data_IF_113682231963
#
_entry.id   IF_113682231963
#
_cell.length_a   1.000
_cell.length_b   1.000
_cell.length_c   1.000
_cell.angle_alpha   90.00
_cell.angle_beta   90.00
_cell.angle_gamma   90.00
#
_symmetry.space_group_name_H-M   'P 1'
#
loop_
_entity.id
_entity.type
_entity.pdbx_description
1 polymer ?
#
# COMPACT_ATOMS: atom_id res chain seq x y z
N UNK A 1 -25.80 -5.94 15.01
CA UNK A 1 -25.22 -4.90 13.96
C UNK A 1 -25.83 -4.26 13.39
N UNK A 2 -26.26 -2.94 13.49
CA UNK A 2 -26.96 -2.09 13.23
C UNK A 2 -26.47 -0.65 11.91
N UNK A 3 -27.20 -0.13 11.36
CA UNK A 3 -26.78 1.27 10.81
C UNK A 3 -26.27 1.93 11.69
N UNK A 4 -25.17 2.06 11.30
CA UNK A 4 -24.22 3.52 12.15
C UNK A 4 -24.29 4.40 11.36
N UNK A 5 -24.29 5.87 12.24
CA UNK A 5 -24.36 7.18 12.01
C UNK A 5 -23.10 7.92 11.30
N UNK A 6 -22.91 9.04 10.90
CA UNK A 6 -21.79 9.44 9.87
C UNK A 6 -20.95 9.77 11.55
N UNK A 7 -21.39 10.17 12.59
CA UNK A 7 -20.40 10.12 13.57
C UNK A 7 -19.71 8.86 14.04
N UNK A 8 -20.76 7.71 14.30
CA UNK A 8 -19.57 6.24 14.75
C UNK A 8 -19.01 6.11 13.61
N UNK A 9 -19.47 6.77 12.23
CA UNK A 9 -18.23 5.62 11.18
C UNK A 9 -16.95 7.12 11.35
N UNK A 10 -16.73 8.27 11.22
CA UNK A 10 -16.13 9.20 11.65
C UNK A 10 -14.75 8.85 13.10
N UNK A 11 -15.68 8.47 13.81
CA UNK A 11 -14.94 7.67 15.03
C UNK A 11 -14.49 6.67 15.68
N UNK A 12 -14.67 5.52 14.22
CA UNK A 12 -14.52 4.48 14.50
C UNK A 12 -12.86 4.25 14.28
N UNK A 13 -12.31 3.69 14.88
CA UNK A 13 -10.94 3.13 14.68
C UNK A 13 -10.92 1.62 14.08
N UNK A 14 -10.32 2.03 12.50
CA UNK A 14 -10.30 0.88 11.69
C UNK A 14 -9.07 1.21 11.02
N UNK A 15 -8.14 1.34 11.50
CA UNK A 15 -6.26 1.58 10.83
C UNK A 15 -6.03 0.34 12.00
N UNK A 16 -5.64 -0.77 11.38
CA UNK A 16 -5.08 -1.94 11.83
C UNK A 16 -3.70 -1.87 11.78
N UNK A 17 -2.60 -1.78 13.08
CA UNK A 17 -1.44 -1.43 12.88
C UNK A 17 -0.87 -3.18 13.71
N UNK A 18 0.35 -3.63 12.91
CA UNK A 18 1.07 -4.40 13.29
C UNK A 18 2.70 -4.56 12.88
N UNK A 19 2.81 -5.35 14.29
CA UNK A 19 4.72 -5.30 14.56
C UNK A 19 5.27 -6.34 13.54
N UNK A 20 6.25 -5.92 12.59
CA UNK A 20 7.15 -7.06 12.17
C UNK A 20 8.62 -6.61 11.99
N UNK A 21 8.92 -8.18 12.38
CA UNK A 21 10.29 -8.19 12.78
C UNK A 21 10.85 -8.31 11.55
N UNK A 22 12.10 -7.81 11.04
CA UNK A 22 12.94 -7.73 10.23
C UNK A 22 14.15 -8.07 10.36
N UNK A 23 14.83 -8.72 10.46
CA UNK A 23 15.83 -9.53 10.95
C UNK A 23 17.03 -8.54 9.79
N UNK A 24 16.34 -8.22 8.96
CA UNK A 24 17.48 -8.03 7.94
C UNK A 24 18.14 -6.38 8.58
N UNK A 25 17.23 -5.82 9.43
CA UNK A 25 17.82 -4.33 9.80
C UNK A 25 17.77 -4.73 11.68
N UNK A 26 17.84 -5.81 12.01
CA UNK A 26 17.66 -6.21 13.19
C UNK A 26 16.57 -5.32 14.35
N UNK A 27 15.86 -5.18 13.83
CA UNK A 27 15.04 -4.89 14.70
C UNK A 27 13.81 -5.01 14.11
N UNK A 28 12.19 -4.21 14.90
CA UNK A 28 11.09 -4.41 13.75
C UNK A 28 10.19 -3.32 13.52
N UNK A 29 9.26 -3.07 12.87
CA UNK A 29 8.97 -1.84 12.35
C UNK A 29 7.19 -1.94 12.82
N UNK A 30 6.55 -1.26 13.29
CA UNK A 30 4.66 -1.59 12.82
C UNK A 30 4.55 -0.81 11.24
N UNK A 31 3.41 -1.94 10.90
CA UNK A 31 2.73 -1.81 9.46
C UNK A 31 1.34 -1.59 9.66
N UNK A 32 0.60 -0.44 9.20
CA UNK A 32 -0.45 -0.24 9.55
C UNK A 32 -1.20 0.00 8.60
N UNK A 33 -2.42 -0.42 8.34
CA UNK A 33 -3.18 -0.07 7.30
C UNK A 33 -3.88 1.19 6.41
N UNK A 34 -3.23 1.57 5.44
CA UNK A 34 -3.23 2.60 4.87
C UNK A 34 -5.07 3.38 5.08
N UNK A 35 -4.76 4.62 5.05
CA UNK A 35 -6.42 5.19 4.81
C UNK A 35 -6.89 5.62 3.80
N UNK A 36 -8.00 5.84 3.23
CA UNK A 36 -8.19 5.73 1.61
C UNK A 36 -7.58 6.70 0.96
N UNK A 37 -7.43 8.39 1.42
CA UNK A 37 -6.09 9.14 0.84
C UNK A 37 -5.04 8.53 0.47
N UNK A 38 -4.04 7.83 1.71
CA UNK A 38 -3.18 6.90 0.99
C UNK A 38 -3.02 6.04 0.34
N UNK A 39 -4.30 5.19 0.25
CA UNK A 39 -4.16 4.00 -0.83
C UNK A 39 -4.81 4.82 -2.09
N UNK A 40 -5.57 5.70 -2.13
CA UNK A 40 -5.85 6.54 -3.71
C UNK A 40 -4.53 6.69 -4.20
N UNK A 41 -3.39 7.77 -3.08
CA UNK A 41 -2.08 8.13 -3.64
C UNK A 41 -1.13 6.53 -4.16
N UNK A 42 -1.43 6.05 -3.43
CA UNK A 42 -0.31 4.61 -3.64
C UNK A 42 -1.09 3.99 -5.19
N UNK A 43 -2.05 4.07 -5.64
CA UNK A 43 -2.52 3.48 -6.74
C UNK A 43 -2.11 4.14 -7.86
N UNK A 44 -2.22 5.50 -7.61
CA UNK A 44 -2.24 6.52 -8.51
C UNK A 44 -0.74 6.51 -8.64
N UNK A 45 0.39 6.22 -8.00
CA UNK A 45 1.92 6.07 -7.97
C UNK A 45 2.03 4.73 -8.84
N UNK A 46 1.21 4.12 -8.99
CA UNK A 46 1.46 2.87 -9.93
C UNK A 46 1.12 2.91 -11.70
N UNK A 47 1.25 4.90 -11.79
CA UNK A 47 0.63 4.86 -13.04
C UNK A 47 1.69 5.84 -13.66
N UNK A 48 2.47 5.54 -14.62
CA UNK A 48 3.20 6.75 -15.20
C UNK A 48 2.89 6.96 -16.68
N UNK A 49 2.74 8.39 -16.97
CA UNK A 49 2.68 8.51 -18.32
C UNK A 49 1.36 7.95 -18.78
N UNK A 50 0.29 7.66 -18.45
CA UNK A 50 -0.86 6.78 -18.19
C UNK A 50 -0.66 5.20 -18.15
N UNK A 51 0.80 5.31 -18.45
CA UNK A 51 0.68 3.64 -18.38
C UNK A 51 0.74 2.62 -16.63
N UNK A 52 0.17 1.39 -16.82
CA UNK A 52 0.93 0.59 -15.39
C UNK A 52 2.41 0.88 -15.37
N UNK A 53 2.75 0.99 -14.26
CA UNK A 53 3.80 0.75 -13.61
C UNK A 53 4.33 0.25 -12.22
N UNK A 54 5.00 -0.75 -12.15
CA UNK A 54 5.08 -1.39 -11.00
C UNK A 54 6.47 -0.95 -10.35
N UNK A 55 7.13 -0.08 -11.00
CA UNK A 55 8.68 -0.27 -10.56
C UNK A 55 8.17 0.76 -9.31
N UNK A 56 9.41 -0.01 -8.34
CA UNK A 56 9.51 0.48 -6.99
C UNK A 56 8.20 0.06 -6.19
N UNK A 57 6.99 -0.84 -6.62
CA UNK A 57 6.44 -1.03 -6.05
C UNK A 57 6.40 -1.45 -4.66
N UNK A 58 7.12 -2.33 -4.14
CA UNK A 58 7.59 -2.73 -2.81
C UNK A 58 7.77 -1.78 -2.18
N UNK A 59 8.56 -0.94 -2.44
CA UNK A 59 9.02 0.63 -1.66
C UNK A 59 7.86 1.58 -1.45
N UNK A 60 7.07 1.81 -2.71
CA UNK A 60 5.61 2.14 -2.22
C UNK A 60 4.74 2.12 -1.55
N UNK A 61 4.54 0.96 -1.26
CA UNK A 61 3.60 -0.05 -0.40
C UNK A 61 4.18 0.17 0.84
N UNK A 62 5.47 -0.12 1.48
CA UNK A 62 5.94 -0.04 2.54
C UNK A 62 6.28 1.57 2.86
N UNK A 63 6.79 2.37 1.88
CA UNK A 63 6.28 4.24 2.40
C UNK A 63 5.24 4.03 3.07
N UNK A 64 4.30 3.82 2.18
CA UNK A 64 3.13 4.18 2.81
C UNK A 64 2.45 3.61 3.85
N UNK A 65 2.78 2.35 4.37
CA UNK A 65 2.01 1.66 5.31
C UNK A 65 2.89 1.72 6.99
N UNK A 66 4.35 1.93 6.54
CA UNK A 66 5.50 1.63 7.60
C UNK A 66 4.99 2.98 8.47
N UNK A 67 4.89 2.67 9.64
CA UNK A 67 4.40 4.47 10.64
C UNK A 67 5.43 3.65 12.00
N UNK A 68 5.60 5.14 12.86
CA UNK A 68 5.88 5.35 14.22
C UNK A 68 5.00 4.22 15.49
N UNK A 69 5.30 4.78 16.48
CA UNK A 69 4.38 4.17 17.39
C UNK A 69 3.29 5.01 17.65
N UNK A 70 3.16 6.29 17.28
CA UNK A 70 1.91 7.17 17.37
C UNK A 70 1.25 7.06 16.00
N UNK A 71 1.29 6.09 14.76
CA UNK A 71 0.71 5.73 13.58
C UNK A 71 1.08 6.55 12.97
N UNK A 72 2.11 7.67 12.54
CA UNK A 72 2.22 8.58 11.98
C UNK A 72 3.33 8.03 11.18
N UNK A 73 3.37 8.30 9.43
CA UNK A 73 4.31 7.57 8.47
C UNK A 73 5.64 8.21 9.00
N UNK A 74 6.21 6.96 8.52
CA UNK A 74 8.40 7.70 9.00
C UNK A 74 8.82 7.76 7.53
N UNK A 75 8.10 7.68 6.08
CA UNK A 75 8.81 7.79 5.24
C UNK A 75 7.99 8.53 4.23
N UNK A 76 8.01 9.18 3.43
CA UNK A 76 7.64 10.20 2.48
C UNK A 76 7.73 9.88 1.12
N UNK A 77 7.10 10.37 -0.16
CA UNK A 77 7.64 9.87 -1.72
C UNK A 77 8.92 10.04 -1.93
N UNK A 78 9.60 11.28 -1.59
CA UNK A 78 10.87 11.36 -1.56
C UNK A 78 11.48 10.49 -1.26
N UNK A 79 11.13 9.38 -0.47
CA UNK A 79 12.21 8.28 0.57
C UNK A 79 11.98 6.67 -0.23
N UNK A 80 11.23 7.01 -1.08
CA UNK A 80 10.89 5.81 -2.23
C UNK A 80 12.32 4.95 -2.44
N UNK A 81 12.62 6.06 -3.34
CA UNK A 81 13.91 5.51 -4.01
C UNK A 81 15.04 4.78 -3.02
N UNK A 82 15.46 5.37 -2.07
CA UNK A 82 16.24 4.92 -0.87
C UNK A 82 15.88 3.96 0.12
N UNK A 83 14.24 3.64 -0.13
CA UNK A 83 13.39 2.74 0.81
C UNK A 83 13.90 1.31 -0.79
N UNK A 84 13.82 1.87 -1.45
CA UNK A 84 13.84 0.73 -3.01
C UNK A 84 15.61 0.14 -2.74
N UNK A 85 16.67 0.67 -2.51
CA UNK A 85 17.58 0.43 -2.72
C UNK A 85 18.14 -0.82 -1.11
N UNK A 86 17.04 -1.03 -0.06
CA UNK A 86 17.31 -1.99 0.55
C UNK A 86 17.00 -3.17 0.23
N UNK A 87 17.06 -3.98 1.01
CA UNK A 87 17.37 -6.02 0.77
C UNK A 87 15.72 -6.30 0.27
N UNK A 88 15.26 -6.61 -0.87
CA UNK A 88 14.35 -7.27 -1.67
C UNK A 88 13.73 -7.96 -0.14
N UNK A 89 14.42 -8.69 0.76
CA UNK A 89 13.64 -10.10 1.34
C UNK A 89 13.47 -9.21 2.68
N UNK A 90 14.00 -8.20 2.86
CA UNK A 90 13.07 -7.20 4.33
C UNK A 90 12.24 -6.67 3.53
N UNK A 91 12.39 -6.09 2.77
CA UNK A 91 10.90 -5.73 2.05
C UNK A 91 9.90 -5.85 1.14
N UNK A 92 10.45 -7.40 1.25
CA UNK A 92 8.95 -8.39 0.98
C UNK A 92 8.46 -9.13 2.32
N UNK A 93 9.11 -8.70 3.16
CA UNK A 93 8.44 -9.41 4.26
C UNK A 93 7.19 -8.30 5.21
N UNK A 94 7.99 -6.89 4.72
CA UNK A 94 6.85 -5.62 5.17
C UNK A 94 5.74 -5.32 4.14
N UNK A 95 6.10 -5.72 2.84
CA UNK A 95 4.98 -5.97 1.98
C UNK A 95 3.85 -6.94 2.29
N UNK A 96 4.33 -8.10 2.30
CA UNK A 96 3.21 -9.22 2.50
C UNK A 96 2.29 -8.53 3.63
N UNK A 97 2.69 -8.15 4.43
CA UNK A 97 1.60 -7.57 5.54
C UNK A 97 1.06 -6.46 5.74
N UNK A 98 1.88 -5.64 4.69
CA UNK A 98 0.94 -4.42 4.42
C UNK A 98 -0.14 -5.10 3.31
N UNK A 99 0.27 -5.82 2.49
CA UNK A 99 -0.75 -6.61 1.27
C UNK A 99 -2.04 -6.65 2.45
N UNK A 100 -1.72 -7.69 3.48
CA UNK A 100 -2.76 -8.50 4.11
C UNK A 100 -3.56 -7.23 5.06
N UNK A 101 -2.93 -6.93 5.65
CA UNK A 101 -4.03 -5.65 6.29
C UNK A 101 -4.48 -4.62 5.26
N UNK A 102 -4.08 -4.15 4.28
CA UNK A 102 -4.92 -3.66 3.47
C UNK A 102 -5.73 -4.17 2.80
N UNK A 103 -5.98 -5.52 2.63
CA UNK A 103 -7.02 -6.47 1.88
C UNK A 103 -6.51 -6.08 0.48
N UNK A 104 -4.73 -6.04 -0.03
CA UNK A 104 -4.70 -5.62 -1.32
C UNK A 104 -3.69 -7.43 -1.11
N UNK A 105 -4.42 -8.16 -2.09
CA UNK A 105 -3.61 -9.63 -2.43
C UNK A 105 -2.69 -9.76 -3.63
N UNK A 106 -2.06 -10.87 -3.76
CA UNK A 106 -1.36 -10.67 -4.99
C UNK A 106 -1.62 -10.46 -6.30
N UNK A 107 -2.95 -11.29 -6.42
CA UNK A 107 -3.94 -11.12 -7.95
C UNK A 107 -4.34 -9.74 -7.86
N UNK A 108 -4.58 -8.73 -6.63
CA UNK A 108 -5.43 -7.76 -6.93
C UNK A 108 -4.15 -6.74 -7.21
N UNK A 109 -3.09 -7.17 -6.88
CA UNK A 109 -1.76 -6.09 -7.35
C UNK A 109 -1.62 -6.44 -9.07
N UNK A 110 -1.62 -7.37 -9.12
CA UNK A 110 -1.25 -7.82 -10.64
C UNK A 110 -2.04 -7.30 -11.37
N UNK A 111 -3.60 -7.18 -11.15
CA UNK A 111 -4.48 -6.92 -11.93
C UNK A 111 -5.10 -5.26 -11.88
N UNK A 112 -4.13 -4.72 -10.86
CA UNK A 112 -4.08 -3.17 -10.55
C UNK A 112 -3.48 -2.50 -11.62
N UNK A 113 -1.88 -3.28 -11.40
CA UNK A 113 -1.12 -3.16 -12.72
C UNK A 113 -1.70 -3.95 -14.34
N UNK A 114 -1.99 -4.45 -14.38
CA UNK A 114 -2.81 -4.88 -15.50
C UNK A 114 -3.82 -3.47 -16.31
N UNK A 115 -5.10 -3.32 -15.02
CA UNK A 115 -6.07 -2.53 -15.57
C UNK A 115 -5.74 -1.21 -15.68
N UNK A 116 -4.70 -0.55 -15.51
CA UNK A 116 -3.62 0.83 -15.49
C UNK A 116 -3.06 0.41 -17.25
N UNK A 117 -3.11 -0.35 -17.36
CA UNK A 117 -2.56 -0.60 -18.89
C UNK A 117 -3.81 -0.20 -20.37
N UNK A 118 -3.94 0.58 -21.00
CA UNK A 118 -4.82 1.13 -22.28
C UNK A 118 -4.68 -0.44 -22.95
N UNK A 119 -5.74 -1.26 -23.08
CA UNK A 119 -5.69 -2.33 -24.12
C UNK A 119 -7.11 -2.04 -24.57
N UNK A 120 -6.72 -1.72 -26.01
CA UNK A 120 -7.16 -1.58 -27.05
C UNK A 120 -8.44 -2.42 -27.24
N UNK A 121 -9.67 -2.13 -27.39
CA UNK A 121 -11.20 -2.59 -27.51
C UNK A 121 -11.83 -3.22 -26.55
N UNK A 122 -11.20 -3.62 -25.18
CA UNK A 122 -11.80 -4.28 -24.19
C UNK A 122 -12.32 -3.58 -23.08
N UNK A 123 -12.12 -2.03 -23.60
CA UNK A 123 -12.38 -1.03 -22.14
C UNK A 123 -14.04 -0.84 -22.50
N UNK A 124 -14.61 -0.65 -23.28
CA UNK A 124 -15.68 -0.47 -22.95
C UNK A 124 -16.55 -1.46 -23.64
N UNK A 125 -16.38 -2.50 -23.90
CA UNK A 125 -16.98 -3.58 -24.27
C UNK A 125 -18.02 -4.03 -23.18
N UNK A 126 -17.35 -3.28 -21.79
CA UNK A 126 -18.40 -3.95 -20.78
C UNK A 126 -19.14 -3.15 -20.42
N UNK A 127 -19.39 -2.21 -20.48
CA UNK A 127 -20.53 -1.57 -20.82
C UNK A 127 -22.27 -1.67 -20.96
#
# INVERSE_FOLDING_TARGET
>A
VGILSKEQILQADDLRREAVVVPDWDGSVFVQTMTGIDRDAFELSLTKDGKASIENMRAKLCARTIVDENGNRLFTEDDVEALGKKSGTALDRIFEVAQRLNGIGADAMEKLAKNSEPTPGDDFCTS
#
